data_IF_407717320710
#
_entry.id   IF_407717320710
#
_cell.length_a   1.000
_cell.length_b   1.000
_cell.length_c   1.000
_cell.angle_alpha   90.00
_cell.angle_beta   90.00
_cell.angle_gamma   90.00
#
_symmetry.space_group_name_H-M   'P 1'
#
loop_
_entity.id
_entity.type
_entity.pdbx_description
1 polymer ?
#
# COMPACT_ATOMS: atom_id res chain seq x y z
N UNK A 1 -0.97 -23.99 -14.46
CA UNK A 1 -0.87 -22.93 -13.32
C UNK A 1 -1.55 -21.48 -13.53
N UNK A 2 -3.02 -21.43 -12.26
CA UNK A 2 -3.97 -20.52 -12.73
C UNK A 2 -3.52 -19.22 -12.05
N UNK A 3 -2.62 -18.38 -12.62
CA UNK A 3 -2.12 -16.66 -12.20
C UNK A 3 -3.69 -16.23 -11.56
N UNK A 4 -3.04 -15.92 -9.87
CA UNK A 4 -4.31 -15.03 -9.19
C UNK A 4 -3.57 -13.86 -9.29
N UNK A 5 -3.51 -13.30 -10.37
CA UNK A 5 -3.03 -11.70 -10.25
C UNK A 5 -4.18 -11.37 -9.76
N UNK A 6 -4.41 -10.87 -8.29
CA UNK A 6 -5.79 -9.98 -8.31
C UNK A 6 -5.39 -8.42 -8.41
N UNK A 7 -4.00 -8.12 -9.27
CA UNK A 7 -3.94 -7.06 -9.94
C UNK A 7 -4.02 -7.07 -11.38
N UNK A 8 -4.96 -6.77 -12.16
CA UNK A 8 -5.08 -6.62 -13.60
C UNK A 8 -5.21 -5.45 -14.19
N UNK A 9 -4.60 -5.03 -15.34
CA UNK A 9 -5.76 -4.34 -16.53
C UNK A 9 -6.85 -4.04 -16.28
N UNK A 10 -7.68 -5.38 -15.95
CA UNK A 10 -9.03 -5.31 -16.53
C UNK A 10 -10.27 -4.48 -14.95
N UNK A 11 -9.13 -4.41 -14.24
CA UNK A 11 -9.55 -4.15 -12.68
C UNK A 11 -8.68 -2.25 -12.64
N UNK A 12 -7.79 -2.53 -13.34
CA UNK A 12 -6.94 -1.06 -13.76
C UNK A 12 -6.91 -0.43 -12.26
N UNK A 13 -5.95 -1.35 -11.88
CA UNK A 13 -5.50 -1.26 -10.39
C UNK A 13 -4.33 -1.99 -10.14
N UNK A 14 -3.21 -1.60 -10.40
CA UNK A 14 -1.89 -2.34 -9.98
C UNK A 14 -0.60 -1.15 -9.63
N UNK A 15 0.97 -1.92 -9.07
CA UNK A 15 1.79 -0.79 -8.56
C UNK A 15 2.62 -1.26 -9.54
N UNK A 16 3.36 -0.21 -9.25
CA UNK A 16 4.89 -0.46 -9.81
C UNK A 16 5.68 0.28 -8.82
N UNK A 17 7.08 -0.83 -8.92
CA UNK A 17 8.14 -0.70 -8.03
C UNK A 17 9.26 -0.21 -9.19
N UNK A 18 9.87 1.11 -8.59
CA UNK A 18 10.95 1.52 -9.40
C UNK A 18 12.00 1.33 -8.37
N UNK A 19 12.92 0.45 -9.04
CA UNK A 19 14.46 -0.12 -8.99
C UNK A 19 15.30 1.21 -8.81
N UNK A 20 16.67 0.99 -7.71
CA UNK A 20 17.49 1.86 -7.77
C UNK A 20 18.45 1.31 -9.10
N UNK A 21 18.20 0.69 -9.88
CA UNK A 21 19.34 0.30 -10.63
C UNK A 21 18.62 0.64 -12.05
N UNK A 22 17.41 1.65 -12.01
CA UNK A 22 16.45 1.74 -13.15
C UNK A 22 15.31 0.94 -13.64
N UNK A 23 15.41 -0.34 -13.21
CA UNK A 23 14.38 -0.90 -13.83
C UNK A 23 12.83 -0.60 -12.53
N UNK A 24 11.91 -0.91 -13.81
CA UNK A 24 10.71 -1.29 -12.98
C UNK A 24 9.57 -2.51 -13.04
N UNK A 25 9.39 -2.85 -11.76
CA UNK A 25 8.42 -4.16 -11.27
C UNK A 25 7.38 -4.01 -11.03
N UNK A 26 6.51 -4.49 -11.74
CA UNK A 26 4.68 -4.20 -12.04
C UNK A 26 4.29 -5.18 -11.51
N UNK A 27 3.16 -5.46 -10.84
CA UNK A 27 2.15 -6.27 -9.91
C UNK A 27 1.54 -7.17 -10.50
N UNK A 28 1.47 -6.70 -11.97
CA UNK A 28 1.06 -7.31 -12.78
C UNK A 28 1.39 -8.43 -13.64
N UNK A 29 2.89 -8.31 -13.32
CA UNK A 29 3.71 -9.35 -14.15
C UNK A 29 4.33 -10.07 -12.97
N UNK A 30 4.79 -9.45 -12.14
CA UNK A 30 5.03 -9.68 -10.74
C UNK A 30 4.73 -9.95 -9.44
N UNK A 31 4.41 -10.82 -8.59
CA UNK A 31 3.96 -11.34 -7.13
C UNK A 31 4.87 -9.78 -6.45
N UNK A 32 4.41 -9.34 -5.12
CA UNK A 32 4.99 -8.18 -4.75
C UNK A 32 6.14 -9.21 -3.38
N UNK A 33 6.05 -10.49 -3.82
CA UNK A 33 6.91 -11.20 -2.95
C UNK A 33 8.44 -11.73 -3.49
N UNK A 34 8.31 -11.22 -4.69
CA UNK A 34 9.47 -11.59 -5.61
C UNK A 34 10.14 -10.35 -5.84
N UNK A 35 9.28 -8.94 -5.81
CA UNK A 35 10.39 -7.78 -5.54
C UNK A 35 11.38 -7.63 -5.12
N UNK A 36 12.50 -7.15 -5.51
CA UNK A 36 13.56 -6.65 -4.58
C UNK A 36 13.29 -5.43 -3.68
N UNK A 37 12.75 -5.41 -2.41
CA UNK A 37 12.12 -4.78 -2.09
C UNK A 37 13.43 -3.93 -1.46
N UNK A 38 15.09 -3.85 -1.13
CA UNK A 38 15.88 -3.38 -0.80
C UNK A 38 16.21 -2.04 -1.71
N UNK A 39 15.97 -2.65 -2.93
CA UNK A 39 16.32 -1.89 -4.60
C UNK A 39 15.09 -0.68 -4.51
N UNK A 40 13.90 -0.67 -3.95
CA UNK A 40 12.59 0.30 -3.90
C UNK A 40 12.85 1.30 -2.96
N UNK A 41 12.81 2.51 -4.89
CA UNK A 41 13.23 3.82 -4.32
C UNK A 41 12.01 4.78 -4.81
N UNK A 42 10.86 3.92 -5.25
CA UNK A 42 9.51 4.68 -5.41
C UNK A 42 8.57 3.68 -5.57
N UNK A 43 7.42 3.80 -5.62
CA UNK A 43 6.25 3.11 -5.25
C UNK A 43 5.14 4.34 -5.88
N UNK A 44 4.34 3.60 -7.38
CA UNK A 44 3.53 4.17 -8.07
C UNK A 44 2.68 3.06 -7.68
N UNK A 45 1.16 3.68 -7.42
CA UNK A 45 0.00 2.94 -7.03
C UNK A 45 -1.25 3.55 -8.20
N UNK A 46 -1.40 3.09 -9.13
CA UNK A 46 -2.08 3.00 -10.16
C UNK A 46 -3.66 2.16 -9.56
N UNK A 47 -4.98 3.18 -9.71
CA UNK A 47 -6.16 2.69 -9.25
C UNK A 47 -7.03 3.87 -9.49
N UNK A 48 -7.98 2.76 -10.50
CA UNK A 48 -9.80 3.51 -11.25
C UNK A 48 -9.13 4.68 -11.73
N UNK A 49 -8.13 5.17 -12.91
CA UNK A 49 -7.77 6.27 -13.56
C UNK A 49 -6.97 7.13 -12.44
N UNK A 50 -6.58 7.09 -11.17
CA UNK A 50 -6.06 7.38 -10.39
C UNK A 50 -4.59 6.79 -10.67
N UNK A 51 -3.38 7.87 -10.18
CA UNK A 51 -2.40 7.31 -9.80
C UNK A 51 -1.50 8.33 -8.50
N UNK A 52 -0.84 7.64 -7.42
CA UNK A 52 -0.51 7.63 -6.58
C UNK A 52 0.83 7.35 -5.96
N UNK A 53 1.58 8.61 -6.12
CA UNK A 53 3.45 8.03 -6.09
C UNK A 53 3.25 8.97 -4.65
N UNK A 54 4.29 7.31 -3.99
CA UNK A 54 5.21 7.86 -2.75
C UNK A 54 6.59 7.35 -2.61
N UNK A 55 7.14 8.60 -3.18
CA UNK A 55 8.79 8.80 -3.17
C UNK A 55 9.10 8.75 -1.52
N UNK A 56 10.24 8.05 -1.06
CA UNK A 56 10.95 8.44 0.00
C UNK A 56 12.30 9.49 0.22
N UNK A 57 11.94 10.41 0.44
CA UNK A 57 13.40 11.38 0.83
C UNK A 57 13.30 11.96 1.98
N UNK A 58 12.69 11.34 3.12
CA UNK A 58 12.55 11.54 4.39
C UNK A 58 13.51 10.67 5.52
N UNK A 59 14.25 11.85 6.53
CA UNK A 59 15.14 11.20 7.30
C UNK A 59 14.52 10.05 7.98
N UNK A 60 15.98 9.17 8.05
CA UNK A 60 15.28 7.79 8.80
C UNK A 60 14.76 6.66 7.74
N UNK A 61 14.49 6.94 6.49
CA UNK A 61 13.57 5.90 6.29
C UNK A 61 14.15 4.46 6.22
N UNK A 62 13.43 3.48 6.69
CA UNK A 62 13.66 2.00 6.45
C UNK A 62 13.24 1.25 5.30
N UNK A 63 11.88 1.85 4.93
CA UNK A 63 11.41 0.50 4.04
C UNK A 63 10.00 1.47 3.15
N UNK A 64 9.81 1.02 1.94
CA UNK A 64 8.25 1.72 1.82
C UNK A 64 7.04 0.22 2.49
N UNK A 65 6.31 0.58 2.65
CA UNK A 65 5.07 -0.20 2.90
C UNK A 65 3.53 -0.12 1.77
N UNK A 66 3.50 -1.46 2.05
CA UNK A 66 2.57 -1.95 0.80
C UNK A 66 1.44 -3.21 0.56
N UNK A 67 0.40 -2.12 1.53
CA UNK A 67 -0.46 -3.84 1.58
C UNK A 67 -2.32 -3.51 1.33
N UNK A 68 -2.91 -4.84 1.26
CA UNK A 68 -4.16 -4.10 1.63
C UNK A 68 -4.96 -4.98 2.77
N UNK A 69 -5.74 -4.40 3.13
CA UNK A 69 -6.88 -4.61 4.51
C UNK A 69 -8.17 -4.67 3.93
N UNK A 70 -8.68 -5.13 4.85
CA UNK A 70 -10.56 -5.01 4.73
C UNK A 70 -11.00 -5.26 5.93
N UNK A 71 -12.40 -4.66 6.34
CA UNK A 71 -13.11 -4.46 7.09
C UNK A 71 -14.61 -4.23 6.94
N UNK A 72 -15.75 -3.07 7.99
CA UNK A 72 -16.52 -3.09 7.41
C UNK A 72 -16.68 -2.21 8.02
N UNK A 73 -17.48 -0.79 7.81
CA UNK A 73 -17.26 0.62 8.46
C UNK A 73 -19.13 0.83 8.71
N UNK A 74 -19.46 1.49 9.36
CA UNK A 74 -20.46 2.40 9.64
C UNK A 74 -21.36 3.06 9.06
N UNK A 75 -21.80 2.70 8.03
CA UNK A 75 -22.86 3.92 7.32
C UNK A 75 -23.84 4.29 7.96
N UNK A 76 -24.00 5.68 7.50
CA UNK A 76 -25.51 6.58 8.02
C UNK A 76 -25.75 7.54 7.01
N UNK A 77 -27.12 7.48 6.99
CA UNK A 77 -27.96 8.30 6.03
C UNK A 77 -27.32 9.71 6.16
N UNK A 78 -28.32 10.16 5.01
CA UNK A 78 -28.33 11.87 5.12
C UNK A 78 -28.89 12.86 6.74
N UNK A 79 -29.36 11.99 7.17
CA UNK A 79 -29.88 12.29 8.65
C UNK A 79 -28.77 11.99 9.78
N UNK A 80 -28.15 11.64 9.63
CA UNK A 80 -27.35 10.53 10.54
C UNK A 80 -27.56 9.65 11.27
N UNK A 81 -29.00 8.85 11.11
CA UNK A 81 -28.92 7.80 11.60
C UNK A 81 -27.98 6.45 10.79
N UNK A 82 -27.95 5.86 11.36
CA UNK A 82 -26.78 4.30 11.27
C UNK A 82 -27.89 3.53 9.68
N UNK A 83 -27.04 3.25 9.18
CA UNK A 83 -27.90 2.83 7.95
C UNK A 83 -27.72 1.47 7.57
N UNK A 84 -25.98 0.76 8.29
CA UNK A 84 -25.81 -0.24 8.24
C UNK A 84 -23.99 -0.01 8.29
N UNK A 85 -23.53 -1.39 7.87
CA UNK A 85 -21.96 -1.61 7.14
C UNK A 85 -21.85 -1.23 6.18
N UNK A 86 -20.71 -0.97 5.53
CA UNK A 86 -20.40 -1.01 3.99
C UNK A 86 -19.20 -1.74 4.27
N UNK A 87 -18.67 -2.62 3.43
CA UNK A 87 -17.29 -3.44 3.60
C UNK A 87 -16.28 -2.59 3.01
N UNK A 88 -15.44 -2.08 3.33
CA UNK A 88 -14.17 -1.49 3.33
C UNK A 88 -12.99 -2.43 2.48
N UNK A 89 -12.60 -2.28 1.73
CA UNK A 89 -11.52 -2.35 1.12
C UNK A 89 -10.27 -1.57 0.62
N UNK A 90 -9.17 -1.45 1.15
CA UNK A 90 -8.21 -0.30 1.37
C UNK A 90 -6.72 -0.53 0.91
N UNK A 91 -6.42 0.05 -0.16
CA UNK A 91 -4.93 -0.03 -0.08
C UNK A 91 -3.65 0.82 0.29
N UNK A 92 -3.49 0.65 1.27
CA UNK A 92 -2.43 1.25 2.10
C UNK A 92 -0.75 1.52 1.93
N UNK A 93 -0.49 3.13 1.21
CA UNK A 93 0.74 2.78 0.92
C UNK A 93 1.35 3.75 1.46
N UNK A 94 3.20 3.66 1.87
CA UNK A 94 3.47 4.30 2.56
C UNK A 94 5.18 4.36 2.66
N UNK A 95 5.51 4.47 3.92
CA UNK A 95 6.55 4.34 3.99
C UNK A 95 7.06 4.41 5.87
N UNK A 96 8.08 3.76 6.25
CA UNK A 96 8.16 3.42 7.73
C UNK A 96 9.99 4.30 8.07
N UNK A 97 10.46 4.79 9.46
CA UNK A 97 11.10 5.10 9.35
C UNK A 97 11.82 4.32 10.62
N UNK A 98 10.88 3.14 11.21
CA UNK A 98 11.67 2.19 12.15
C UNK A 98 10.89 2.13 13.19
N UNK A 99 10.05 3.18 13.42
CA UNK A 99 9.20 3.35 14.76
C UNK A 99 7.45 3.84 14.48
N UNK A 100 7.70 4.93 12.95
CA UNK A 100 6.54 5.37 12.69
C UNK A 100 6.49 4.80 11.48
N UNK A 101 5.19 4.80 10.57
CA UNK A 101 4.75 4.28 9.63
C UNK A 101 3.99 5.72 8.85
N UNK A 102 4.16 6.07 7.94
CA UNK A 102 4.12 7.62 6.84
C UNK A 102 3.07 6.75 5.70
N UNK A 103 2.05 7.07 6.18
CA UNK A 103 0.76 6.00 5.20
C UNK A 103 0.06 6.93 4.66
N UNK A 104 -0.77 6.23 3.33
CA UNK A 104 -1.96 6.74 2.86
C UNK A 104 -2.68 5.44 2.46
N UNK A 105 -4.25 6.08 2.59
CA UNK A 105 -5.16 5.03 2.65
C UNK A 105 -5.83 5.44 1.11
N UNK A 106 -6.04 4.70 0.03
CA UNK A 106 -6.83 4.43 -0.74
C UNK A 106 -8.03 3.66 -1.18
N UNK A 107 -9.19 3.96 -1.17
CA UNK A 107 -10.18 3.16 -1.41
C UNK A 107 -10.25 2.25 -2.68
N UNK A 108 -10.24 0.86 -2.07
CA UNK A 108 -9.72 0.23 -3.27
C UNK A 108 -10.86 -0.32 -4.60
N UNK A 109 -12.12 0.21 -4.68
CA UNK A 109 -12.83 0.20 -5.70
C UNK A 109 -12.88 1.42 -6.55
N UNK A 110 -13.01 2.49 -5.32
CA UNK A 110 -13.09 4.03 -6.71
C UNK A 110 -11.63 4.72 -6.82
N UNK A 111 -10.85 3.92 -6.19
CA UNK A 111 -9.28 4.70 -5.88
C UNK A 111 -9.40 6.80 -5.29
N UNK A 112 -10.31 6.37 -4.55
CA UNK A 112 -10.49 8.00 -3.93
C UNK A 112 -9.59 7.68 -2.74
N UNK A 113 -8.63 8.86 -2.71
CA UNK A 113 -7.78 8.88 -1.44
C UNK A 113 -8.90 8.84 -0.62
N UNK A 114 -8.56 8.22 0.67
CA UNK A 114 -9.69 8.48 1.73
C UNK A 114 -8.23 8.88 3.25
N UNK A 115 -7.16 8.94 3.40
CA UNK A 115 -6.88 9.88 4.40
C UNK A 115 -5.05 9.19 4.11
N UNK A 116 -4.19 10.49 4.62
CA UNK A 116 -3.13 10.15 5.02
C UNK A 116 -2.72 9.99 6.75
N UNK A 117 -1.97 9.78 6.92
CA UNK A 117 -1.74 9.47 8.47
C UNK A 117 -0.03 8.40 8.96
N UNK A 118 0.16 9.09 10.32
CA UNK A 118 1.24 8.67 10.92
C UNK A 118 0.78 8.05 11.76
N UNK A 119 1.27 6.64 12.16
CA UNK A 119 0.85 5.58 13.23
C UNK A 119 2.25 5.00 13.59
N UNK A 120 1.90 4.13 15.14
CA UNK A 120 3.46 3.52 15.38
C UNK A 120 3.10 2.19 14.86
N UNK A 121 4.74 2.02 14.11
CA UNK A 121 4.79 0.70 13.77
C UNK A 121 4.47 -0.42 14.54
N UNK A 122 4.03 -0.91 15.31
CA UNK A 122 4.04 -1.67 16.28
C UNK A 122 2.14 -2.44 15.80
N UNK A 123 1.89 -0.95 14.96
CA UNK A 123 0.36 -1.77 14.83
C UNK A 123 0.42 -2.50 12.79
N UNK A 124 1.60 -2.56 12.71
CA UNK A 124 1.69 -2.88 11.51
C UNK A 124 3.22 -3.53 10.69
N UNK A 125 3.76 -4.64 12.14
CA UNK A 125 5.04 -5.04 11.71
C UNK A 125 4.24 -5.74 11.23
N UNK A 126 2.99 -6.69 11.22
CA UNK A 126 2.99 -7.90 10.31
C UNK A 126 2.53 -7.62 8.41
N UNK A 127 2.87 -6.03 8.36
CA UNK A 127 2.51 -5.61 6.66
C UNK A 127 4.34 -5.35 6.70
N UNK A 128 4.77 -5.53 7.23
CA UNK A 128 6.53 -5.02 6.64
C UNK A 128 6.71 -6.43 5.84
N UNK A 129 7.09 -6.05 4.28
CA UNK A 129 7.88 -7.24 3.96
C UNK A 129 9.33 -8.28 4.06
N UNK A 130 9.06 -9.18 4.20
CA UNK A 130 9.84 -10.06 4.76
C UNK A 130 11.55 -9.80 4.70
N UNK A 131 11.79 -9.98 3.57
CA UNK A 131 13.10 -9.16 2.73
C UNK A 131 13.62 -7.93 3.69
N UNK A 132 13.05 -6.68 4.15
CA UNK A 132 12.94 -5.80 4.38
C UNK A 132 12.78 -5.64 6.25
N UNK A 133 12.56 -6.68 6.59
CA UNK A 133 11.51 -6.69 8.17
C UNK A 133 13.20 -6.43 9.20
N UNK A 134 14.05 -7.27 8.91
CA UNK A 134 15.69 -7.42 9.90
C UNK A 134 15.95 -5.75 9.78
N UNK A 135 16.47 -5.23 8.55
CA UNK A 135 16.71 -3.96 8.31
C UNK A 135 15.43 -2.91 9.23
N UNK A 136 14.16 -3.32 9.33
CA UNK A 136 13.25 -2.35 10.15
C UNK A 136 13.14 -2.43 11.36
N UNK A 137 13.37 -3.74 11.96
CA UNK A 137 13.10 -4.16 12.91
C UNK A 137 14.51 -3.93 14.23
N UNK A 138 15.87 -3.98 13.54
CA UNK A 138 16.82 -3.89 14.44
C UNK A 138 17.55 -2.60 13.57
N UNK A 139 17.07 -1.60 13.26
CA UNK A 139 17.91 -0.58 12.70
C UNK A 139 17.62 0.55 12.90
#
# INVERSE_FOLDING_TARGET
MKYLHLDSEYRDRWVEFYLADGSIEDSRLKNWRQVAWEQVIRIVVHMVGKVYQVDCKGPGFRAFMNFRWGGREATFDKKGKYSGHRDIKIWTVGWTDGQRCFLKNIDFYTGKFIKGYIAPLSQFIGHIHPSVRKRVLEG
#
